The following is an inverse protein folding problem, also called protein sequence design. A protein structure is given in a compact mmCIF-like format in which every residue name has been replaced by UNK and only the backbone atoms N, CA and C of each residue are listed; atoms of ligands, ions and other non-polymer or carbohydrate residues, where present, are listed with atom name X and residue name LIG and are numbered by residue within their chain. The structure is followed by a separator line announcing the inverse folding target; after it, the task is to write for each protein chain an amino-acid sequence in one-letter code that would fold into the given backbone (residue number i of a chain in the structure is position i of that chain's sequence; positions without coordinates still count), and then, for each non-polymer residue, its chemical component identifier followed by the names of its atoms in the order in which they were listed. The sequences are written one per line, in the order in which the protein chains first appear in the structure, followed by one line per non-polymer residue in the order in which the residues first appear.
data_IF_397215342651
#
_entry.id   IF_397215342651
#
_cell.length_a   1.000
_cell.length_b   1.000
_cell.length_c   1.000
_cell.angle_alpha   90.00
_cell.angle_beta   90.00
_cell.angle_gamma   90.00
#
_symmetry.space_group_name_H-M   'P 1'
#
loop_
_entity.id
_entity.type
_entity.pdbx_description
1 polymer ?
#
# COMPACT_ATOMS: atom_id res chain seq x y z
N UNK A 1 6.93 -19.80 -24.89
CA UNK A 1 6.42 -18.52 -24.34
C UNK A 1 5.86 -18.10 -25.49
N UNK A 2 3.91 -17.13 -24.94
CA UNK A 2 3.36 -16.57 -25.77
C UNK A 2 3.40 -15.35 -25.43
N UNK A 3 3.91 -14.37 -26.77
CA UNK A 3 4.13 -12.83 -26.81
C UNK A 3 3.36 -12.29 -25.88
N UNK A 4 3.45 -11.22 -25.10
CA UNK A 4 2.74 -10.02 -24.71
C UNK A 4 2.20 -9.70 -25.28
N UNK A 5 0.74 -10.02 -24.99
CA UNK A 5 -0.68 -9.42 -26.07
C UNK A 5 -0.54 -7.67 -25.53
N UNK A 6 0.31 -7.18 -25.13
CA UNK A 6 -0.12 -5.64 -25.10
C UNK A 6 1.33 -5.09 -25.65
N UNK A 7 2.44 -5.79 -25.54
CA UNK A 7 3.64 -4.62 -26.91
C UNK A 7 4.58 -5.96 -27.56
N UNK A 8 3.67 -7.43 -27.45
CA UNK A 8 5.12 -8.28 -27.82
C UNK A 8 6.00 -8.55 -27.54
N UNK A 9 6.42 -7.96 -26.23
CA UNK A 9 7.66 -8.83 -25.99
C UNK A 9 7.71 -9.96 -24.89
N UNK A 10 8.52 -10.78 -25.09
CA UNK A 10 8.71 -12.07 -25.12
C UNK A 10 9.03 -12.39 -23.60
N UNK A 11 10.03 -11.64 -22.77
CA UNK A 11 10.17 -11.62 -21.47
C UNK A 11 9.25 -11.33 -20.44
N UNK A 12 9.59 -12.38 -19.56
CA UNK A 12 9.07 -12.03 -17.90
C UNK A 12 9.95 -12.13 -17.08
N UNK A 13 9.86 -11.59 -15.88
CA UNK A 13 10.40 -11.26 -14.83
C UNK A 13 10.10 -12.52 -13.59
N UNK A 14 10.72 -12.45 -12.46
CA UNK A 14 10.37 -13.80 -12.00
C UNK A 14 9.29 -13.17 -10.55
N UNK A 15 8.60 -12.45 -11.10
CA UNK A 15 7.26 -12.26 -10.13
C UNK A 15 5.70 -11.98 -11.70
N UNK A 16 6.40 -12.45 -12.27
CA UNK A 16 5.23 -12.53 -13.68
C UNK A 16 4.96 -11.41 -14.63
N UNK A 17 5.81 -10.61 -14.48
CA UNK A 17 5.57 -9.31 -15.01
C UNK A 17 6.19 -9.43 -16.42
N UNK A 18 5.63 -8.82 -17.85
CA UNK A 18 6.25 -8.41 -18.81
C UNK A 18 7.69 -7.41 -18.98
N UNK A 19 8.31 -8.15 -18.95
CA UNK A 19 10.40 -7.07 -18.99
C UNK A 19 9.91 -5.68 -19.65
N UNK A 20 9.44 -5.69 -20.77
CA UNK A 20 8.92 -4.26 -21.61
C UNK A 20 8.34 -3.51 -21.09
N UNK A 21 6.93 -4.36 -20.68
CA UNK A 21 5.58 -3.03 -20.62
C UNK A 21 4.71 -3.65 -19.21
N UNK A 22 5.77 -4.02 -18.61
CA UNK A 22 5.30 -4.16 -17.09
C UNK A 22 3.54 -4.99 -16.83
N UNK A 23 3.12 -5.40 -17.73
CA UNK A 23 1.95 -5.86 -17.97
C UNK A 23 2.18 -7.55 -17.27
N UNK A 24 0.88 -7.50 -15.91
CA UNK A 24 0.86 -8.81 -15.51
C UNK A 24 1.21 -9.72 -16.75
N UNK A 25 1.73 -11.14 -16.20
CA UNK A 25 1.01 -12.52 -16.94
C UNK A 25 0.66 -13.46 -16.18
N UNK A 26 1.33 -13.67 -14.95
CA UNK A 26 1.20 -14.70 -14.64
C UNK A 26 2.40 -14.90 -14.03
N UNK A 27 2.87 -15.41 -13.04
CA UNK A 27 3.84 -16.16 -12.60
C UNK A 27 4.74 -17.35 -13.20
N UNK A 28 6.00 -17.36 -14.02
CA UNK A 28 5.95 -18.88 -14.63
C UNK A 28 5.53 -20.10 -13.66
N UNK A 29 4.75 -20.74 -13.85
CA UNK A 29 4.93 -22.10 -13.61
C UNK A 29 6.39 -22.98 -13.39
N UNK A 30 7.05 -23.66 -12.64
CA UNK A 30 8.37 -23.79 -12.70
C UNK A 30 7.31 -25.57 -12.95
N UNK A 31 8.37 -26.10 -14.37
CA UNK A 31 8.27 -27.10 -14.95
C UNK A 31 7.82 -28.26 -13.75
N UNK A 32 7.04 -28.78 -13.60
CA UNK A 32 6.55 -29.99 -12.26
C UNK A 32 7.53 -30.78 -13.32
N UNK A 33 8.62 -31.61 -12.48
CA UNK A 33 9.23 -32.22 -12.64
C UNK A 33 8.40 -33.94 -12.93
N UNK A 34 8.38 -34.63 -13.72
CA UNK A 34 7.41 -35.65 -13.95
C UNK A 34 7.74 -36.11 -12.55
N UNK A 35 6.73 -36.72 -11.40
CA UNK A 35 6.70 -37.83 -10.54
C UNK A 35 6.82 -38.71 -11.02
N UNK A 36 8.02 -39.78 -10.82
CA UNK A 36 8.26 -40.88 -11.29
C UNK A 36 7.09 -41.66 -10.15
N UNK A 37 6.05 -42.28 -10.76
CA UNK A 37 4.99 -43.29 -10.09
C UNK A 37 5.53 -44.62 -10.12
N UNK A 38 5.37 -45.13 -8.80
CA UNK A 38 5.48 -46.75 -8.40
C UNK A 38 4.79 -47.99 -9.61
N UNK A 39 5.19 -48.56 -9.62
CA UNK A 39 4.60 -49.56 -10.66
C UNK A 39 3.07 -50.30 -9.53
N UNK A 40 1.81 -50.06 -9.96
CA UNK A 40 0.99 -50.44 -9.15
C UNK A 40 0.65 -52.20 -9.82
N UNK A 41 0.43 -53.29 -8.84
CA UNK A 41 0.33 -54.74 -9.33
C UNK A 41 -0.96 -55.01 -9.11
N UNK A 42 -1.55 -55.85 -10.76
CA UNK A 42 -3.07 -55.67 -10.62
C UNK A 42 -3.27 -56.67 -9.97
N UNK A 43 -5.27 -56.86 -10.73
CA UNK A 43 -5.90 -57.90 -10.29
C UNK A 43 -6.74 -57.69 -11.17
N UNK A 44 -7.11 -59.35 -11.83
CA UNK A 44 -8.30 -59.01 -12.68
C UNK A 44 -9.64 -59.77 -12.40
N UNK A 45 -10.69 -59.17 -12.14
CA UNK A 45 -11.75 -60.07 -12.05
C UNK A 45 -13.02 -59.35 -12.88
N UNK A 46 -13.49 -60.10 -13.62
CA UNK A 46 -14.67 -59.16 -14.82
C UNK A 46 -16.82 -59.51 -14.06
N UNK A 47 -17.06 -58.98 -15.16
CA UNK A 47 -18.71 -59.55 -14.56
C UNK A 47 -19.62 -58.56 -15.26
N UNK A 48 -20.11 -58.67 -15.74
CA UNK A 48 -21.55 -58.26 -16.95
C UNK A 48 -22.37 -57.80 -15.63
N UNK A 49 -23.54 -56.40 -15.86
CA UNK A 49 -24.71 -56.17 -16.47
C UNK A 49 -25.49 -55.13 -15.71
N UNK A 50 -26.22 -54.44 -16.33
CA UNK A 50 -27.54 -53.57 -16.52
C UNK A 50 -28.39 -53.40 -15.71
N UNK A 51 -28.78 -52.46 -14.71
CA UNK A 51 -30.09 -52.41 -14.05
C UNK A 51 -30.67 -50.55 -13.57
N UNK A 52 -31.29 -50.37 -14.13
CA UNK A 52 -32.30 -48.89 -13.80
C UNK A 52 -31.98 -48.30 -12.06
N UNK A 53 -32.79 -47.43 -12.28
CA UNK A 53 -33.59 -46.50 -11.33
C UNK A 53 -32.64 -45.38 -10.66
N UNK A 54 -33.40 -44.19 -11.20
CA UNK A 54 -33.66 -43.34 -9.96
C UNK A 54 -34.86 -42.46 -9.27
N UNK A 55 -35.01 -43.11 -7.56
CA UNK A 55 -35.85 -42.11 -7.10
C UNK A 55 -35.22 -41.09 -6.56
N UNK A 56 -36.35 -39.98 -6.63
CA UNK A 56 -36.18 -38.48 -6.02
C UNK A 56 -36.35 -38.43 -4.65
N UNK A 57 -35.33 -38.13 -4.10
CA UNK A 57 -35.29 -37.52 -2.12
C UNK A 57 -35.67 -36.46 -2.22
N UNK A 58 -36.22 -36.07 -1.31
CA UNK A 58 -36.19 -34.92 -0.63
C UNK A 58 -35.89 -34.38 0.56
N UNK A 59 -35.24 -33.40 0.36
CA UNK A 59 -34.14 -32.40 1.54
C UNK A 59 -34.92 -32.55 2.91
N UNK A 60 -34.20 -32.28 3.92
CA UNK A 60 -34.60 -32.44 5.37
C UNK A 60 -35.05 -31.11 5.84
N UNK A 61 -36.19 -30.77 6.71
CA UNK A 61 -36.95 -30.23 8.24
C UNK A 61 -35.67 -29.73 8.78
N UNK A 62 -35.17 -28.62 8.67
CA UNK A 62 -34.49 -27.79 9.76
C UNK A 62 -35.43 -27.49 11.03
N UNK A 63 -34.54 -28.25 11.95
CA UNK A 63 -35.13 -28.13 13.71
C UNK A 63 -35.09 -26.46 14.11
N UNK A 64 -35.67 -25.84 15.03
CA UNK A 64 -34.94 -24.56 15.54
C UNK A 64 -34.80 -25.59 17.35
N UNK A 65 -33.45 -24.94 17.40
CA UNK A 65 -32.51 -24.75 18.66
C UNK A 65 -33.66 -24.28 20.07
N UNK A 66 -33.37 -24.90 20.78
CA UNK A 66 -34.63 -24.45 22.34
C UNK A 66 -33.68 -23.50 23.21
N UNK A 67 -34.42 -22.38 23.63
CA UNK A 67 -34.03 -21.95 24.67
C UNK A 67 -33.94 -21.79 25.94
N UNK A 68 -32.59 -21.53 26.73
CA UNK A 68 -32.69 -21.69 27.54
C UNK A 68 -32.44 -20.50 28.65
N UNK A 69 -33.22 -20.35 29.80
CA UNK A 69 -33.46 -19.16 30.84
C UNK A 69 -33.26 -20.25 32.06
N UNK A 70 -32.31 -20.12 32.79
CA UNK A 70 -32.72 -19.71 34.30
C UNK A 70 -31.04 -18.79 35.19
N UNK A 71 -31.37 -18.71 36.57
CA UNK A 71 -31.04 -17.59 36.87
C UNK A 71 -30.09 -17.45 38.28
N UNK A 72 -29.52 -16.35 38.69
CA UNK A 72 -29.25 -16.13 40.11
C UNK A 72 -28.09 -16.85 40.40
N UNK A 73 -27.33 -15.91 41.37
CA UNK A 73 -26.91 -15.30 42.58
C UNK A 73 -25.20 -15.31 42.75
N UNK A 74 -24.83 -14.11 42.95
CA UNK A 74 -24.32 -13.24 44.37
C UNK A 74 -22.64 -13.54 44.49
N UNK A 75 -21.73 -12.36 44.91
CA UNK A 75 -20.00 -12.30 45.10
C UNK A 75 -20.11 -12.69 46.46
N UNK A 76 -18.65 -13.18 46.68
CA UNK A 76 -17.76 -12.36 47.27
C UNK A 76 -16.77 -11.95 46.97
N UNK A 77 -15.75 -11.05 47.03
CA UNK A 77 -15.00 -10.97 48.37
C UNK A 77 -13.59 -9.50 47.81
N UNK A 78 -13.77 -8.46 48.74
CA UNK A 78 -12.50 -7.88 48.79
C UNK A 78 -11.17 -8.35 49.76
N UNK A 79 -9.81 -7.95 49.08
CA UNK A 79 -9.14 -7.59 50.05
C UNK A 79 -7.81 -7.62 48.94
N UNK A 80 -6.94 -6.48 49.54
CA UNK A 80 -6.43 -5.97 50.70
C UNK A 80 -4.99 -5.48 50.25
N UNK A 81 -4.80 -4.07 49.98
CA UNK A 81 -3.08 -3.91 49.86
C UNK A 81 -2.74 -3.45 51.14
N UNK A 82 -1.22 -3.94 51.33
CA UNK A 82 -0.09 -3.32 52.25
C UNK A 82 0.98 -3.80 51.56
N UNK A 83 2.24 -2.58 52.20
CA UNK A 83 3.71 -2.37 51.58
C UNK A 83 4.63 -3.86 52.28
N UNK A 84 5.53 -3.30 51.61
CA UNK A 84 6.73 -3.66 51.56
C UNK A 84 8.45 -3.13 51.35
N UNK A 85 8.87 -2.64 52.31
CA UNK A 85 10.21 -1.67 51.02
C UNK A 85 11.27 -2.97 51.30
N UNK A 86 12.23 -2.21 50.93
CA UNK A 86 13.59 -2.87 50.22
C UNK A 86 14.67 -3.17 51.37
N UNK A 87 16.24 -3.46 51.26
CA UNK A 87 17.12 -2.57 50.43
C UNK A 87 18.00 -3.08 50.07
N UNK A 88 18.83 -1.79 49.22
CA UNK A 88 19.98 -1.88 48.44
C UNK A 88 21.35 -1.78 47.68
N UNK A 89 21.36 -2.28 47.09
CA UNK A 89 23.09 -2.03 46.73
C UNK A 89 24.08 -3.13 46.58
N UNK A 90 25.08 -2.78 46.04
CA UNK A 90 25.76 -2.53 45.07
C UNK A 90 26.72 -3.37 43.44
N UNK A 91 26.24 -3.22 42.27
CA UNK A 91 27.62 -3.24 41.30
C UNK A 91 27.34 -2.80 40.00
N UNK A 92 27.77 -2.16 39.17
CA UNK A 92 29.16 -1.61 39.34
C UNK A 92 29.58 -2.43 37.88
N UNK A 93 29.68 -1.82 36.84
CA UNK A 93 30.66 -2.18 35.53
C UNK A 93 29.49 -1.98 34.46
N UNK A 94 30.39 -1.12 33.76
CA UNK A 94 30.63 -0.23 32.31
C UNK A 94 31.57 -1.94 31.17
N UNK A 95 30.71 -1.78 30.42
CA UNK A 95 31.08 -2.46 28.79
C UNK A 95 30.16 -1.90 27.58
N UNK A 96 31.49 -1.53 26.78
CA UNK A 96 31.06 -0.71 25.45
C UNK A 96 30.61 -2.43 24.23
N UNK A 97 30.08 -2.13 23.89
CA UNK A 97 29.85 -2.75 22.39
C UNK A 97 30.38 -4.27 22.04
N UNK A 98 29.10 -4.75 21.47
CA UNK A 98 29.47 -5.42 19.76
C UNK A 98 28.94 -6.72 19.58
N UNK A 99 27.75 -6.12 18.57
CA UNK A 99 27.30 -6.71 17.03
C UNK A 99 27.04 -8.89 17.24
N UNK A 100 25.83 -9.10 17.31
CA UNK A 100 25.54 -10.58 16.71
C UNK A 100 24.08 -10.07 15.84
N UNK A 101 24.30 -9.72 14.44
CA UNK A 101 23.69 -10.40 13.52
C UNK A 101 23.47 -11.58 12.97
N UNK A 102 22.03 -11.89 11.97
CA UNK A 102 22.44 -12.47 10.91
C UNK A 102 22.35 -11.63 9.71
N UNK A 103 22.91 -11.45 8.36
CA UNK A 103 22.90 -10.42 7.57
C UNK A 103 22.68 -11.80 6.52
N UNK A 104 21.85 -11.60 5.19
CA UNK A 104 21.51 -12.06 3.88
C UNK A 104 20.27 -12.47 3.40
N UNK A 105 19.74 -12.05 2.72
CA UNK A 105 20.10 -11.08 1.63
C UNK A 105 18.87 -10.28 0.95
N UNK A 106 18.91 -8.89 0.71
CA UNK A 106 19.58 -8.04 -0.18
C UNK A 106 18.70 -7.86 -1.40
N UNK A 107 18.03 -6.95 -1.81
CA UNK A 107 18.28 -6.30 -3.10
C UNK A 107 17.62 -5.16 -3.05
N UNK A 108 18.10 -3.62 -3.37
CA UNK A 108 17.12 -2.70 -3.30
C UNK A 108 17.30 -1.24 -3.57
N UNK A 109 17.80 -0.53 -2.03
CA UNK A 109 17.80 0.96 -2.00
C UNK A 109 19.60 1.16 -1.20
N UNK A 110 20.51 0.34 -1.23
CA UNK A 110 21.91 0.88 -1.27
C UNK A 110 22.89 1.54 -2.18
N UNK A 111 22.17 0.72 -3.94
CA UNK A 111 22.79 1.52 -4.36
C UNK A 111 22.84 3.08 -4.76
N UNK A 112 21.49 3.70 -4.80
CA UNK A 112 21.25 5.04 -4.65
C UNK A 112 22.16 6.06 -4.43
N UNK A 113 22.47 5.67 -2.66
CA UNK A 113 23.35 6.32 -1.85
C UNK A 113 24.55 6.66 -2.50
N UNK A 114 25.53 6.30 -3.58
CA UNK A 114 26.78 6.08 -4.08
C UNK A 114 26.59 7.14 -4.94
N UNK A 115 25.54 6.72 -6.00
CA UNK A 115 25.50 7.98 -7.19
C UNK A 115 25.51 9.41 -6.49
N UNK A 116 24.49 9.77 -5.77
CA UNK A 116 24.08 11.06 -5.16
C UNK A 116 25.56 11.36 -4.50
N UNK A 117 26.38 10.79 -4.51
CA UNK A 117 27.73 11.29 -3.85
C UNK A 117 28.84 11.62 -4.64
N UNK A 118 28.55 11.05 -5.94
CA UNK A 118 29.27 11.05 -6.66
C UNK A 118 29.24 12.41 -7.72
N UNK A 119 27.36 12.79 -7.87
CA UNK A 119 26.89 13.59 -8.68
C UNK A 119 27.23 14.62 -8.37
N UNK A 120 26.96 15.31 -7.07
CA UNK A 120 27.68 16.32 -5.53
C UNK A 120 28.52 16.84 -6.27
N UNK A 121 30.20 15.83 -6.76
CA UNK A 121 31.42 15.88 -6.23
C UNK A 121 31.70 16.45 -7.45
N UNK A 122 31.14 16.52 -8.62
CA UNK A 122 31.59 16.85 -10.45
C UNK A 122 30.74 18.18 -10.26
N UNK A 123 29.91 18.81 -9.75
CA UNK A 123 29.10 20.09 -9.75
C UNK A 123 29.92 20.97 -9.51
N UNK A 124 30.95 20.86 -8.23
CA UNK A 124 32.09 21.99 -7.69
C UNK A 124 33.04 22.34 -8.37
N UNK A 125 33.48 22.39 -8.68
CA UNK A 125 34.83 23.04 -9.29
C UNK A 125 34.00 23.53 -10.69
N UNK A 126 33.60 24.92 -11.29
CA UNK A 126 34.92 26.41 -11.03
C UNK A 126 34.71 26.58 -12.27
N UNK A 127 34.57 27.66 -13.18
CA UNK A 127 34.34 29.47 -12.63
C UNK A 127 34.33 29.93 -14.19
N UNK A 128 33.93 31.36 -14.09
CA UNK A 128 34.49 32.48 -14.47
C UNK A 128 33.82 32.91 -15.80
N UNK A 129 32.41 33.91 -15.86
CA UNK A 129 32.47 35.21 -16.67
C UNK A 129 32.89 34.69 -17.83
N UNK A 130 32.03 35.57 -18.72
CA UNK A 130 31.81 36.37 -20.13
C UNK A 130 30.49 37.66 -20.24
N UNK A 131 30.45 38.93 -19.88
CA UNK A 131 29.68 39.73 -20.38
C UNK A 131 30.25 39.94 -22.12
N UNK A 132 28.58 39.98 -22.63
CA UNK A 132 28.62 40.84 -23.56
C UNK A 132 27.45 41.04 -24.11
N UNK A 133 26.81 42.17 -24.09
CA UNK A 133 25.68 43.21 -25.10
C UNK A 133 25.76 43.13 -26.24
N UNK A 134 25.14 43.28 -27.27
CA UNK A 134 24.60 44.19 -27.99
C UNK A 134 23.12 44.56 -28.17
N UNK A 135 23.14 45.62 -27.80
CA UNK A 135 21.80 45.86 -28.64
C UNK A 135 21.47 46.37 -29.71
N UNK A 136 20.34 45.56 -29.97
CA UNK A 136 19.31 45.92 -31.57
C UNK A 136 18.03 46.46 -31.26
N UNK A 137 17.22 47.29 -32.02
CA UNK A 137 15.91 48.14 -32.20
C UNK A 137 15.51 47.65 -33.31
N UNK A 138 14.17 47.71 -33.23
CA UNK A 138 13.21 47.49 -34.53
C UNK A 138 11.27 47.34 -33.75
N UNK A 139 10.62 48.09 -33.88
CA UNK A 139 9.95 48.65 -34.60
C UNK A 139 8.02 48.02 -33.90
N UNK A 140 7.55 49.05 -34.00
CA UNK A 140 5.89 48.40 -34.07
C UNK A 140 5.43 47.77 -35.02
N UNK A 141 4.37 46.87 -35.02
CA UNK A 141 3.32 46.17 -35.71
C UNK A 141 1.92 44.94 -35.06
N UNK A 142 1.35 45.00 -35.84
CA UNK A 142 0.01 45.54 -35.16
C UNK A 142 -0.56 44.20 -34.25
N UNK A 143 -1.74 44.99 -33.49
CA UNK A 143 -2.35 44.47 -32.42
C UNK A 143 -2.89 42.84 -32.40
N UNK A 144 -2.23 42.09 -31.59
CA UNK A 144 -2.25 40.13 -31.79
C UNK A 144 -3.75 40.63 -31.51
N UNK A 145 -4.75 39.90 -31.97
CA UNK A 145 -6.24 39.51 -31.65
C UNK A 145 -5.79 38.26 -30.69
N UNK A 146 -6.52 38.41 -29.57
CA UNK A 146 -6.02 37.29 -28.64
C UNK A 146 -6.35 36.00 -29.36
N UNK A 147 -4.82 35.04 -29.43
CA UNK A 147 -5.27 33.48 -29.65
C UNK A 147 -5.75 32.82 -28.48
N UNK A 148 -7.16 32.51 -28.23
CA UNK A 148 -7.77 31.75 -27.22
C UNK A 148 -6.43 30.83 -26.67
N UNK A 149 -5.93 30.95 -25.63
CA UNK A 149 -4.94 29.74 -25.22
C UNK A 149 -5.82 28.51 -25.27
N UNK A 150 -5.13 27.58 -26.19
CA UNK A 150 -6.01 26.24 -26.08
C UNK A 150 -5.85 25.49 -24.89
N UNK A 151 -6.56 25.25 -23.96
CA UNK A 151 -6.98 24.97 -23.31
C UNK A 151 -6.02 23.20 -23.24
N UNK A 152 -5.20 23.19 -22.72
CA UNK A 152 -4.52 22.07 -22.39
C UNK A 152 -5.34 21.01 -22.34
N UNK A 153 -5.30 19.68 -22.83
CA UNK A 153 -5.87 18.51 -23.10
C UNK A 153 -5.89 17.51 -21.81
N UNK A 154 -6.87 17.84 -20.91
CA UNK A 154 -6.54 17.34 -19.14
C UNK A 154 -5.94 15.86 -20.04
N UNK A 155 -4.65 15.55 -18.72
CA UNK A 155 -4.06 13.87 -18.60
C UNK A 155 -4.60 13.31 -17.72
N UNK A 156 -5.94 13.57 -16.80
CA UNK A 156 -6.79 12.57 -16.28
C UNK A 156 -8.27 13.28 -16.47
N UNK A 157 -9.25 11.84 -16.04
CA UNK A 157 -10.57 12.77 -15.90
C UNK A 157 -10.34 13.45 -15.45
N UNK A 158 -12.24 14.45 -16.15
CA UNK A 158 -12.27 15.91 -15.40
C UNK A 158 -13.16 15.39 -13.94
N UNK A 159 -13.98 14.69 -14.07
CA UNK A 159 -14.59 14.35 -12.56
C UNK A 159 -13.53 14.20 -11.51
N UNK A 160 -11.94 14.04 -11.44
CA UNK A 160 -10.87 13.95 -10.69
C UNK A 160 -10.46 15.27 -10.22
N UNK A 161 -10.71 15.91 -11.24
CA UNK A 161 -9.87 17.35 -10.77
C UNK A 161 -10.91 18.32 -9.88
N UNK A 162 -10.19 18.47 -8.66
CA UNK A 162 -10.36 19.19 -7.76
C UNK A 162 -9.46 18.89 -6.28
N UNK A 163 -10.68 19.31 -4.96
CA UNK A 163 -9.58 19.01 -3.61
C UNK A 163 -10.56 18.25 -3.34
N UNK A 164 -10.57 16.80 -2.74
CA UNK A 164 -10.61 15.88 -1.94
C UNK A 164 -10.28 15.88 -0.57
N UNK A 165 -11.50 15.30 0.21
CA UNK A 165 -10.83 14.66 1.82
C UNK A 165 -11.37 13.19 2.02
N UNK A 166 -10.73 12.30 2.03
CA UNK A 166 -11.00 10.99 2.54
C UNK A 166 -11.28 11.00 4.01
N UNK A 167 -12.66 10.07 3.66
CA UNK A 167 -13.79 9.85 4.69
C UNK A 167 -13.41 7.91 5.26
N UNK A 168 -12.91 7.17 4.44
CA UNK A 168 -12.59 6.29 4.79
C UNK A 168 -11.56 5.39 4.21
N UNK A 169 -10.94 4.86 4.58
CA UNK A 169 -9.25 4.69 4.46
C UNK A 169 -9.55 2.61 4.85
N UNK A 170 -9.45 1.82 4.11
CA UNK A 170 -8.95 0.72 4.85
C UNK A 170 -7.29 -0.13 4.06
N UNK A 171 -6.75 -0.56 4.75
CA UNK A 171 -5.35 -1.20 3.90
C UNK A 171 -5.04 -2.73 4.70
N UNK A 172 -4.09 -3.29 4.16
CA UNK A 172 -3.30 -4.69 4.45
C UNK A 172 -2.38 -4.66 4.42
N UNK A 173 -1.80 -4.31 5.50
CA UNK A 173 -0.38 -4.11 5.96
C UNK A 173 0.27 -5.47 6.40
N UNK A 174 1.39 -5.71 5.10
CA UNK A 174 2.41 -6.89 5.73
C UNK A 174 3.35 -6.73 6.86
N UNK A 175 3.15 -7.17 7.94
CA UNK A 175 4.00 -6.96 8.94
C UNK A 175 4.64 -8.93 9.16
N UNK A 176 6.19 -8.15 9.08
CA UNK A 176 7.11 -9.46 9.29
C UNK A 176 6.85 -10.31 10.70
N UNK A 177 6.58 -11.39 10.55
CA UNK A 177 6.13 -12.31 11.60
C UNK A 177 4.50 -12.64 12.52
N UNK A 178 3.79 -11.60 11.50
CA UNK A 178 2.69 -11.41 11.95
C UNK A 178 1.24 -11.82 10.71
N UNK A 179 1.95 -11.07 9.35
CA UNK A 179 1.04 -11.35 8.55
C UNK A 179 0.36 -10.03 8.05
N UNK A 180 -0.75 -10.26 7.05
CA UNK A 180 -1.67 -9.22 6.67
C UNK A 180 -2.40 -8.71 7.39
N UNK A 181 -2.26 -7.31 8.20
CA UNK A 181 -2.89 -6.80 9.29
C UNK A 181 -4.03 -5.60 8.70
N UNK A 182 -5.02 -5.49 8.62
CA UNK A 182 -6.01 -4.47 8.92
C UNK A 182 -6.01 -3.71 9.29
N UNK A 183 -5.56 -2.37 8.56
CA UNK A 183 -5.59 -1.03 9.36
C UNK A 183 -6.75 -0.34 8.75
N UNK A 184 -7.48 1.03 9.65
CA UNK A 184 -8.55 1.42 8.99
C UNK A 184 -8.34 3.02 9.49
N UNK A 185 -8.68 4.22 8.83
CA UNK A 185 -8.54 5.56 9.37
C UNK A 185 -9.40 5.75 10.76
N UNK A 186 -9.07 6.06 11.44
CA UNK A 186 -10.21 6.70 12.68
C UNK A 186 -10.32 8.11 13.14
N UNK A 187 -9.11 8.67 12.17
CA UNK A 187 -9.62 10.00 12.61
C UNK A 187 -8.25 11.06 11.62
N UNK A 188 -9.03 12.14 10.58
CA UNK A 188 -8.44 12.71 9.98
C UNK A 188 -7.94 12.24 8.82
N UNK A 189 -8.67 11.95 7.21
CA UNK A 189 -8.15 11.73 6.16
C UNK A 189 -7.71 12.71 5.71
N UNK A 190 -6.58 12.05 4.71
CA UNK A 190 -6.00 13.03 3.72
C UNK A 190 -6.49 13.67 3.10
N UNK A 191 -6.14 14.73 2.31
CA UNK A 191 -6.56 15.70 1.37
C UNK A 191 -5.74 15.70 0.11
N UNK A 192 -6.13 14.98 -0.93
CA UNK A 192 -6.28 15.09 -2.24
C UNK A 192 -6.31 16.24 -3.30
N UNK A 193 -5.39 16.50 -3.86
CA UNK A 193 -5.19 17.61 -4.73
C UNK A 193 -4.98 16.83 -6.36
N UNK A 194 -6.12 16.87 -7.13
CA UNK A 194 -5.91 16.76 -8.45
C UNK A 194 -5.66 17.95 -9.51
N UNK A 195 -4.87 18.42 -10.22
CA UNK A 195 -5.04 19.65 -11.42
C UNK A 195 -5.17 19.04 -12.46
N UNK A 196 -5.80 19.71 -13.81
CA UNK A 196 -5.75 19.09 -14.91
C UNK A 196 -4.66 18.51 -15.67
N UNK A 197 -3.54 19.13 -15.37
CA UNK A 197 -2.30 18.69 -15.78
C UNK A 197 -1.79 17.25 -15.31
N UNK A 198 -2.19 16.72 -14.94
CA UNK A 198 -2.08 15.03 -13.92
C UNK A 198 -0.86 15.15 -12.50
N UNK A 199 -1.47 16.77 -12.35
CA UNK A 199 -0.55 16.27 -11.09
C UNK A 199 -1.69 15.84 -9.49
N UNK A 200 -0.82 15.77 -8.94
CA UNK A 200 -1.79 14.80 -7.99
C UNK A 200 -0.48 15.46 -6.35
N UNK A 201 -1.18 16.09 -5.47
CA UNK A 201 -0.47 16.21 -4.17
C UNK A 201 -1.52 15.70 -2.55
N UNK A 202 -1.26 14.77 -2.24
CA UNK A 202 -1.49 14.23 -1.13
C UNK A 202 -1.25 14.58 0.33
N UNK A 203 -2.03 15.04 1.16
CA UNK A 203 -1.86 15.37 2.70
C UNK A 203 -2.01 14.63 3.79
N UNK A 204 -1.40 14.29 4.62
CA UNK A 204 -2.03 14.11 5.69
C UNK A 204 -1.44 14.67 7.06
N UNK A 205 -2.54 15.31 7.82
CA UNK A 205 -1.97 16.12 8.63
C UNK A 205 -2.61 15.45 10.08
N UNK A 206 -2.33 14.74 10.92
CA UNK A 206 -2.47 13.90 12.59
C UNK A 206 -3.54 13.41 11.63
N UNK A 207 -3.16 12.43 10.18
CA UNK A 207 -4.17 11.08 9.93
C UNK A 207 -3.71 10.30 11.13
N UNK A 208 -4.75 9.48 11.61
CA UNK A 208 -4.89 8.31 12.62
C UNK A 208 -5.22 7.02 11.90
N UNK A 209 -4.63 6.09 11.91
CA UNK A 209 -5.16 4.26 11.69
C UNK A 209 -4.80 3.85 12.49
N UNK A 210 -6.05 2.70 12.78
CA UNK A 210 -5.86 1.87 13.75
C UNK A 210 -5.99 0.55 13.76
N UNK A 211 -5.23 -0.55 14.09
CA UNK A 211 -4.82 -1.81 13.39
C UNK A 211 -4.96 -2.78 14.73
N UNK A 212 -5.13 -4.10 14.69
CA UNK A 212 -4.97 -4.85 15.69
C UNK A 212 -4.70 -6.28 15.31
N UNK A 213 -3.41 -6.54 15.29
CA UNK A 213 -2.66 -7.05 14.56
C UNK A 213 -2.71 -8.30 16.13
N UNK A 214 -2.40 -10.03 15.29
CA UNK A 214 -2.42 -10.72 16.59
C UNK A 214 -1.05 -11.13 16.24
N UNK A 215 0.03 -10.88 17.33
CA UNK A 215 1.04 -10.91 18.04
C UNK A 215 1.70 -12.20 19.06
N UNK A 216 2.15 -13.40 18.43
CA UNK A 216 2.15 -14.59 19.59
C UNK A 216 1.08 -15.05 20.13
N UNK A 217 -0.04 -15.24 19.36
CA UNK A 217 -1.39 -15.50 19.78
C UNK A 217 -2.07 -14.05 20.32
N UNK A 218 -1.55 -13.07 21.40
CA UNK A 218 -2.21 -12.21 21.54
C UNK A 218 -2.38 -10.43 20.39
N UNK A 219 -3.92 -10.52 20.58
CA UNK A 219 -4.34 -9.16 19.91
C UNK A 219 -3.35 -7.94 20.45
N UNK A 220 -3.24 -6.83 19.54
CA UNK A 220 -2.28 -6.14 19.90
C UNK A 220 -2.45 -4.69 19.26
N UNK A 221 -3.42 -4.18 20.19
CA UNK A 221 -3.82 -2.63 19.96
C UNK A 221 -2.55 -1.85 19.08
N UNK A 222 -2.92 -2.00 17.88
CA UNK A 222 -1.31 -0.66 17.04
C UNK A 222 -2.34 0.81 16.32
N UNK A 223 -1.79 1.90 16.70
CA UNK A 223 -2.42 3.14 15.95
C UNK A 223 -1.08 3.68 15.44
N UNK A 224 -1.24 4.35 14.34
CA UNK A 224 -0.15 4.56 13.08
C UNK A 224 -1.01 6.37 13.11
N UNK A 225 0.29 7.13 13.36
CA UNK A 225 -0.47 8.97 12.93
C UNK A 225 0.83 9.25 12.04
N UNK A 226 0.41 9.73 10.94
CA UNK A 226 0.67 10.03 9.55
C UNK A 226 0.33 11.48 9.44
N UNK A 227 2.24 12.28 9.49
CA UNK A 227 2.24 13.39 8.96
C UNK A 227 3.23 13.42 8.08
N UNK A 228 2.98 13.53 6.10
CA UNK A 228 3.38 13.43 5.44
C UNK A 228 2.76 14.32 4.12
N UNK A 229 3.47 14.50 3.22
CA UNK A 229 3.26 14.99 1.43
C UNK A 229 3.57 14.05 0.78
N UNK A 230 3.27 13.69 -0.07
CA UNK A 230 3.24 12.93 -1.15
C UNK A 230 2.58 13.84 -2.49
N UNK A 231 3.53 13.52 -3.36
CA UNK A 231 3.20 14.37 -4.57
C UNK A 231 3.64 13.32 -5.75
N UNK A 232 3.06 13.13 -6.75
CA UNK A 232 2.69 12.58 -8.21
C UNK A 232 2.54 13.13 -9.57
N UNK A 233 2.88 12.50 -10.78
CA UNK A 233 1.69 12.86 -11.46
C UNK A 233 1.12 11.52 -11.91
N UNK A 234 -0.35 12.50 -12.70
CA UNK A 234 -1.34 11.23 -12.60
C UNK A 234 -1.90 11.22 -14.20
N UNK A 235 -2.15 9.77 -14.22
CA UNK A 235 -2.36 9.99 -15.93
C UNK A 235 -3.78 8.78 -15.41
N UNK A 236 -4.92 8.96 -16.25
CA UNK A 236 -6.18 7.95 -16.38
C UNK A 236 -6.26 7.28 -17.63
N UNK A 237 -6.46 5.73 -17.48
CA UNK A 237 -7.31 5.62 -18.56
C UNK A 237 -8.09 4.36 -17.69
N UNK A 238 -9.22 4.33 -18.47
CA UNK A 238 -9.90 3.18 -18.29
C UNK A 238 -10.56 3.23 -16.63
N UNK A 239 -10.83 3.86 -15.81
CA UNK A 239 -11.05 3.63 -14.50
C UNK A 239 -9.90 3.59 -13.48
N UNK A 240 -8.80 3.84 -14.30
CA UNK A 240 -7.90 3.13 -13.32
C UNK A 240 -6.78 4.87 -13.59
N UNK A 241 -6.41 4.85 -12.57
CA UNK A 241 -5.12 5.80 -12.41
C UNK A 241 -3.93 5.16 -12.25
N UNK A 242 -2.59 5.80 -13.39
CA UNK A 242 -1.56 5.44 -13.04
C UNK A 242 -0.42 6.46 -12.40
N UNK A 243 0.18 6.29 -11.40
CA UNK A 243 1.51 7.23 -10.98
C UNK A 243 2.60 7.31 -11.00
N UNK A 244 3.64 8.12 -11.14
CA UNK A 244 4.98 8.25 -11.84
C UNK A 244 5.09 9.20 -10.82
N UNK A 245 6.44 9.56 -10.76
CA UNK A 245 7.65 10.04 -10.15
C UNK A 245 6.84 10.67 -9.00
N UNK A 246 6.75 9.59 -8.45
CA UNK A 246 6.19 9.33 -6.79
C UNK A 246 7.52 9.75 -5.55
N UNK A 247 7.00 11.26 -5.03
CA UNK A 247 7.82 11.62 -3.98
C UNK A 247 7.18 11.20 -2.70
N UNK A 248 7.66 11.41 -1.25
CA UNK A 248 6.91 11.57 0.07
C UNK A 248 7.96 12.03 0.78
N UNK A 249 7.04 13.07 1.55
CA UNK A 249 7.87 13.52 2.64
C UNK A 249 7.34 13.96 3.94
N UNK A 250 7.98 13.72 5.19
CA UNK A 250 7.10 13.57 6.38
C UNK A 250 7.52 11.80 7.27
N UNK A 251 6.48 11.81 8.28
CA UNK A 251 6.69 10.51 9.15
C UNK A 251 5.30 9.72 9.17
N UNK A 252 5.30 8.62 10.07
CA UNK A 252 5.01 7.51 10.30
C UNK A 252 5.15 7.45 12.03
N UNK A 253 4.48 7.49 12.76
CA UNK A 253 4.71 7.42 14.29
C UNK A 253 3.81 6.25 14.86
N UNK A 254 4.27 4.92 14.82
CA UNK A 254 3.34 3.59 15.50
C UNK A 254 3.28 3.62 16.88
N UNK A 255 2.57 3.08 17.52
CA UNK A 255 2.29 3.04 19.02
C UNK A 255 1.47 1.51 19.44
N UNK A 256 2.19 1.13 20.05
CA UNK A 256 1.79 -0.09 20.79
C UNK A 256 1.74 -0.34 22.22
N UNK A 257 0.68 0.37 22.56
CA UNK A 257 0.94 0.70 24.40
C UNK A 257 1.53 -0.60 25.41
N UNK A 258 0.79 -1.89 24.30
CA UNK A 258 0.52 -2.98 25.53
C UNK A 258 1.97 -3.71 25.37
N UNK A 259 2.80 -3.34 24.76
CA UNK A 259 4.19 -3.81 24.63
C UNK A 259 5.34 -2.44 24.52
N UNK A 260 4.72 -1.47 24.90
CA UNK A 260 5.64 -0.36 25.48
C UNK A 260 6.44 -0.15 24.17
N UNK A 261 5.99 -0.36 22.98
CA UNK A 261 6.57 0.32 21.61
C UNK A 261 5.80 1.38 20.67
N UNK A 262 7.21 2.53 20.88
CA UNK A 262 6.67 3.67 20.45
C UNK A 262 7.64 4.36 18.89
N UNK A 263 7.78 3.90 18.23
CA UNK A 263 8.21 4.03 17.09
C UNK A 263 8.02 5.31 15.86
N UNK A 264 8.94 5.95 15.37
CA UNK A 264 8.52 7.14 14.27
C UNK A 264 9.64 6.71 13.21
N UNK A 265 8.64 6.39 12.28
CA UNK A 265 10.49 6.59 10.73
C UNK A 265 9.49 7.28 9.19
N UNK A 266 9.92 7.75 8.19
CA UNK A 266 10.02 8.30 7.18
C UNK A 266 9.01 8.19 6.38
N UNK A 267 7.86 8.69 6.14
CA UNK A 267 6.73 7.98 5.77
C UNK A 267 7.04 7.53 3.76
N UNK A 268 6.31 6.17 3.85
CA UNK A 268 6.74 5.50 2.36
C UNK A 268 5.42 5.25 1.91
N UNK A 269 5.69 5.55 0.42
CA UNK A 269 4.16 5.22 -0.59
C UNK A 269 4.42 4.27 -1.85
N UNK A 270 3.64 3.61 -2.19
CA UNK A 270 4.07 2.71 -3.64
C UNK A 270 2.93 3.78 -4.52
N UNK A 271 3.89 2.92 -5.81
CA UNK A 271 3.00 3.79 -7.21
C UNK A 271 1.87 3.28 -7.70
N UNK A 272 1.70 2.15 -6.96
CA UNK A 272 0.69 0.62 -7.57
C UNK A 272 -0.66 1.76 -8.19
N UNK A 273 -0.56 1.56 -9.26
CA UNK A 273 -1.88 1.78 -10.21
C UNK A 273 -3.32 1.24 -9.17
N UNK A 274 -4.36 2.53 -9.19
CA UNK A 274 -5.31 2.03 -8.38
C UNK A 274 -6.38 2.28 -9.53
N UNK A 275 -7.62 1.58 -9.10
CA UNK A 275 -8.68 1.77 -9.60
C UNK A 275 -9.72 2.40 -8.66
N UNK A 276 -10.89 3.62 -9.77
CA UNK A 276 -11.38 4.64 -9.52
C UNK A 276 -12.75 4.46 -10.13
N UNK A 277 -13.92 5.30 -9.34
CA UNK A 277 -14.93 5.51 -9.62
C UNK A 277 -14.85 7.39 -8.70
N UNK A 278 -15.60 8.03 -9.77
CA UNK A 278 -15.46 9.04 -9.90
C UNK A 278 -16.97 9.97 -9.95
N UNK A 279 -17.90 10.08 -9.19
CA UNK A 279 -19.47 10.88 -9.60
C UNK A 279 -19.79 11.82 -8.41
N UNK A 280 -19.97 13.26 -9.32
CA UNK A 280 -20.41 14.04 -8.17
C UNK A 280 -19.11 14.60 -7.47
N UNK A 281 -20.22 14.51 -6.60
CA UNK A 281 -18.34 15.05 -4.96
C UNK A 281 -18.07 13.69 -4.38
N UNK A 282 -18.39 12.21 -4.99
CA UNK A 282 -17.96 11.01 -4.51
C UNK A 282 -16.79 10.13 -5.00
N UNK A 283 -15.45 9.77 -4.51
CA UNK A 283 -14.68 9.52 -4.81
C UNK A 283 -14.54 7.93 -4.36
N UNK A 284 -14.16 6.91 -5.05
CA UNK A 284 -13.59 5.97 -4.48
C UNK A 284 -12.41 5.44 -5.20
N UNK A 285 -11.75 5.07 -4.41
CA UNK A 285 -10.29 4.22 -5.12
C UNK A 285 -10.26 2.93 -4.46
N UNK A 286 -9.55 1.83 -5.36
CA UNK A 286 -8.85 0.62 -4.61
C UNK A 286 -7.48 0.15 -5.26
N UNK A 287 -6.94 -0.28 -4.77
CA UNK A 287 -5.81 -1.50 -5.24
C UNK A 287 -6.10 -2.78 -4.39
N UNK A 288 -5.05 -3.91 -4.58
CA UNK A 288 -5.07 -5.08 -3.90
C UNK A 288 -5.16 -4.56 -2.48
N UNK A 289 -4.69 -4.01 -1.88
CA UNK A 289 -4.33 -4.18 -0.55
C UNK A 289 -5.44 -2.45 0.11
N UNK A 290 -5.46 -1.50 -0.74
CA UNK A 290 -6.22 -0.12 -0.37
C UNK A 290 -7.75 -0.40 -0.75
N UNK A 291 -8.84 0.02 0.55
CA UNK A 291 -10.21 0.83 0.20
C UNK A 291 -10.11 1.91 0.23
N UNK A 292 -10.70 3.21 -0.32
CA UNK A 292 -10.75 4.37 0.55
C UNK A 292 -12.14 5.43 -0.70
N UNK A 293 -12.75 5.57 0.52
CA UNK A 293 -13.64 6.73 -0.23
C UNK A 293 -13.08 8.39 0.27
N UNK A 294 -13.59 9.29 -0.55
CA UNK A 294 -13.19 10.89 -0.53
C UNK A 294 -14.38 11.51 -0.68
N UNK A 295 -14.82 12.96 -0.48
CA UNK A 295 -15.53 13.40 -0.57
C UNK A 295 -14.77 14.95 -1.37
N UNK A 296 -15.39 15.44 -2.20
CA UNK A 296 -14.91 16.69 -3.06
C UNK A 296 -15.51 17.84 -2.01
N UNK A 297 -14.47 18.68 -1.64
CA UNK A 297 -14.19 19.33 -1.18
C UNK A 297 -13.95 21.01 -1.54
N UNK A 298 -13.69 21.27 -3.05
CA UNK A 298 -13.30 22.17 -3.68
C UNK A 298 -13.58 21.82 -5.08
N UNK A 299 -13.64 22.54 -6.09
CA UNK A 299 -13.58 22.20 -7.71
C UNK A 299 -12.20 23.50 -7.65
N UNK A 300 -11.97 24.15 -6.98
CA UNK A 300 -10.60 24.92 -7.77
C UNK A 300 -9.69 24.05 -7.20
N UNK A 301 -8.38 24.31 -8.23
CA UNK A 301 -7.31 23.56 -8.53
C UNK A 301 -6.06 24.81 -8.52
#
# INVERSE_FOLDING_TARGET
MQPCPTCGGMGIDANGYCTQCRTYRGVPQAPQQPTSGTPYSGGPYGGQQPYAGYPTSSGPQYSAPPSYNDPISAPPTAYGATYGAGPSGPSGGGGKNKYLMPILALSGVLVVLVVAIVVVAALKSGGDDKKTDPQANTTGGPAATGTASAKPKATIDECLVGTWTTQTYTEQVAMDGVGNVPISLTKNGSVLKFTPDGKLTETYKDSTFDGKPTIQGQAVAITLTVNATVTSNVSTTSGSIAYTNVQATGTINTKAPSINFDETEPFQTDDNPAKYTCSGNNLTMSTSQINATATKTSTSY
#
